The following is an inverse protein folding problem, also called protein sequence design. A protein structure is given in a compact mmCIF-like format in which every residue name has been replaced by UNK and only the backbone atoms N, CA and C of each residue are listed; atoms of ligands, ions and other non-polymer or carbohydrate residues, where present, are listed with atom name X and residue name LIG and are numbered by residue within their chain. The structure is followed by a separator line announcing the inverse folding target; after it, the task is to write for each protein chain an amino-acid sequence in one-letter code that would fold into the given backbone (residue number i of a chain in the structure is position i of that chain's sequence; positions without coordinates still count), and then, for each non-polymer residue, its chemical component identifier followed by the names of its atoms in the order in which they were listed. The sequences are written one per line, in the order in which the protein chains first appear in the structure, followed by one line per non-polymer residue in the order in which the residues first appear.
data_IF_410760501531
#
_entry.id   IF_410760501531
#
_cell.length_a   1.000
_cell.length_b   1.000
_cell.length_c   1.000
_cell.angle_alpha   90.00
_cell.angle_beta   90.00
_cell.angle_gamma   90.00
#
_symmetry.space_group_name_H-M   'P 1'
#
loop_
_entity.id
_entity.type
_entity.pdbx_description
1 polymer ?
#
# COMPACT_ATOMS: atom_id res chain seq x y z
N UNK A 1 -12.22 6.91 25.77
CA UNK A 1 -12.07 5.26 25.14
C UNK A 1 -12.58 5.88 23.72
N UNK A 2 -11.79 5.61 22.75
CA UNK A 2 -11.82 6.07 21.39
C UNK A 2 -12.91 5.48 20.38
N UNK A 3 -13.69 5.91 20.10
CA UNK A 3 -14.70 6.24 18.99
C UNK A 3 -14.56 6.34 17.84
N UNK A 4 -15.03 5.91 16.58
CA UNK A 4 -15.18 5.92 15.31
C UNK A 4 -16.09 7.19 15.23
N UNK A 5 -15.84 7.85 14.14
CA UNK A 5 -16.63 8.91 13.47
C UNK A 5 -16.50 8.45 12.08
N UNK A 6 -17.51 8.67 11.09
CA UNK A 6 -17.51 8.95 9.50
C UNK A 6 -16.95 10.95 9.13
N UNK A 7 -16.11 11.18 8.13
CA UNK A 7 -16.43 12.47 7.95
C UNK A 7 -16.84 12.36 6.90
N UNK A 8 -17.86 13.21 5.84
CA UNK A 8 -18.35 13.14 4.72
C UNK A 8 -18.38 14.48 4.10
N UNK A 9 -17.67 14.76 2.89
CA UNK A 9 -17.41 15.98 1.92
C UNK A 9 -18.51 15.81 0.65
N UNK A 10 -19.48 15.82 0.31
CA UNK A 10 -20.08 15.43 -0.99
C UNK A 10 -20.07 14.42 -1.11
N UNK A 11 -19.35 13.47 -2.42
CA UNK A 11 -19.32 12.27 -2.23
C UNK A 11 -18.78 11.46 -1.55
N UNK A 12 -17.47 12.27 -0.65
CA UNK A 12 -16.47 11.49 -0.21
C UNK A 12 -16.73 10.96 0.91
N UNK A 13 -16.28 9.95 1.43
CA UNK A 13 -16.56 9.37 3.11
C UNK A 13 -14.91 8.83 3.58
N UNK A 14 -14.87 9.25 4.60
CA UNK A 14 -13.67 8.98 5.05
C UNK A 14 -14.03 8.68 6.61
N UNK A 15 -13.48 7.33 7.49
CA UNK A 15 -12.90 7.26 8.73
C UNK A 15 -12.07 7.55 9.21
N UNK A 16 -12.16 7.85 11.09
CA UNK A 16 -11.26 8.31 11.80
C UNK A 16 -11.71 7.93 13.26
N UNK A 17 -10.65 7.88 13.91
CA UNK A 17 -11.17 7.89 15.19
C UNK A 17 -10.35 9.18 16.20
N UNK A 18 -11.23 9.24 17.55
CA UNK A 18 -11.21 10.10 18.19
C UNK A 18 -11.94 10.00 19.92
N UNK A 19 -11.64 10.92 20.74
CA UNK A 19 -12.21 10.21 21.92
C UNK A 19 -13.41 10.98 21.94
N UNK A 20 -13.86 12.33 20.97
CA UNK A 20 -14.66 12.81 21.56
C UNK A 20 -14.76 13.90 19.85
N UNK A 21 -16.35 14.65 19.64
CA UNK A 21 -16.44 15.17 18.48
C UNK A 21 -15.36 17.03 18.35
N UNK A 22 -15.17 17.18 19.58
CA UNK A 22 -13.96 18.07 19.64
C UNK A 22 -13.03 18.18 19.15
N UNK A 23 -12.07 16.99 19.53
CA UNK A 23 -11.00 16.32 18.77
C UNK A 23 -10.99 15.65 17.43
N UNK A 24 -11.91 15.05 17.24
CA UNK A 24 -11.87 14.89 15.59
C UNK A 24 -12.20 16.16 14.64
N UNK A 25 -13.11 17.32 15.20
CA UNK A 25 -13.10 18.07 14.54
C UNK A 25 -11.35 19.04 14.15
N UNK A 26 -11.04 18.64 15.35
CA UNK A 26 -9.49 19.64 15.55
C UNK A 26 -8.86 18.95 14.42
N UNK A 27 -8.68 17.41 14.37
CA UNK A 27 -7.77 16.12 13.24
C UNK A 27 -8.11 16.12 12.28
N UNK A 28 -9.31 16.72 11.84
CA UNK A 28 -10.20 16.21 10.62
C UNK A 28 -8.93 16.63 9.34
N UNK A 29 -8.20 17.80 9.64
CA UNK A 29 -7.09 18.28 8.92
C UNK A 29 -6.29 16.76 8.56
N UNK A 30 -5.51 15.73 9.47
CA UNK A 30 -4.93 14.95 9.46
C UNK A 30 -5.46 13.92 8.62
N UNK A 31 -6.93 13.95 9.22
CA UNK A 31 -7.69 12.86 8.10
C UNK A 31 -7.36 12.86 6.68
N UNK A 32 -8.10 14.17 6.04
CA UNK A 32 -7.93 14.84 4.86
C UNK A 32 -7.63 16.12 4.85
N UNK A 33 -6.47 16.55 4.34
CA UNK A 33 -6.24 18.08 4.18
C UNK A 33 -7.03 19.05 3.67
N UNK A 34 -8.03 18.76 3.26
CA UNK A 34 -8.88 18.99 2.23
C UNK A 34 -10.32 19.79 3.27
N UNK A 35 -10.16 19.09 4.42
CA UNK A 35 -10.98 18.88 5.19
C UNK A 35 -10.54 20.39 6.70
N UNK A 36 -9.84 20.83 5.95
CA UNK A 36 -9.46 22.04 6.95
C UNK A 36 -10.07 23.24 6.69
N UNK A 37 -10.72 23.47 5.58
CA UNK A 37 -10.45 24.47 4.52
C UNK A 37 -12.37 24.31 4.40
N UNK A 38 -12.63 22.88 4.33
CA UNK A 38 -13.89 22.65 3.17
C UNK A 38 -15.17 22.59 4.66
N UNK A 39 -16.39 22.43 4.59
CA UNK A 39 -17.83 22.15 5.95
C UNK A 39 -17.48 20.94 5.25
N UNK A 40 -17.19 19.93 6.63
CA UNK A 40 -17.32 18.44 6.73
C UNK A 40 -18.48 17.98 7.87
N UNK A 41 -18.95 17.09 7.22
CA UNK A 41 -20.22 16.77 8.35
C UNK A 41 -19.48 15.60 8.93
N UNK A 42 -19.56 15.81 10.67
CA UNK A 42 -18.93 14.38 11.73
C UNK A 42 -19.88 14.12 12.11
N UNK A 43 -19.94 12.37 12.29
CA UNK A 43 -20.67 11.68 12.74
C UNK A 43 -20.14 10.42 12.98
N UNK A 44 -20.64 10.29 14.71
CA UNK A 44 -20.60 9.32 15.31
C UNK A 44 -21.17 7.60 14.34
N UNK A 45 -20.35 6.81 14.02
CA UNK A 45 -20.26 5.77 13.26
C UNK A 45 -21.23 4.71 14.63
N UNK A 46 -22.21 4.74 14.49
CA UNK A 46 -23.33 3.61 14.94
C UNK A 46 -24.07 2.66 13.74
N UNK A 47 -23.68 1.41 14.08
CA UNK A 47 -24.13 0.57 13.78
C UNK A 47 -25.25 -0.22 14.31
N UNK A 48 -26.42 -0.86 13.94
CA UNK A 48 -27.92 -1.09 14.52
C UNK A 48 -27.31 -2.48 14.84
N UNK A 49 -27.24 -2.86 16.14
CA UNK A 49 -27.06 -4.44 17.15
C UNK A 49 -25.85 -4.66 17.44
N UNK A 50 -24.50 -3.60 16.80
CA UNK A 50 -23.19 -4.23 17.31
C UNK A 50 -22.78 -2.69 17.69
N UNK A 51 -21.74 -2.77 18.44
CA UNK A 51 -20.88 -2.06 19.69
C UNK A 51 -19.62 -1.91 18.91
N UNK A 52 -19.01 -0.43 18.78
CA UNK A 52 -17.52 -0.45 17.78
C UNK A 52 -16.59 -0.05 18.41
N UNK A 53 -15.50 -1.00 18.57
CA UNK A 53 -14.41 -0.56 19.73
C UNK A 53 -13.22 -0.19 18.89
N UNK A 54 -12.35 1.37 19.12
CA UNK A 54 -11.30 1.27 18.55
C UNK A 54 -10.46 1.27 19.68
N UNK A 55 -9.21 0.42 18.92
CA UNK A 55 -8.44 -0.01 19.68
C UNK A 55 -7.02 0.20 19.17
N UNK A 56 -6.12 1.65 20.10
CA UNK A 56 -4.71 1.42 19.27
C UNK A 56 -4.02 0.33 18.89
N UNK A 57 -3.77 0.11 18.02
CA UNK A 57 -2.18 -1.31 17.51
C UNK A 57 -1.66 -0.15 18.10
N UNK A 58 -0.78 -0.83 18.94
CA UNK A 58 0.97 -0.85 19.72
C UNK A 58 2.02 -0.72 18.25
N UNK A 59 1.54 0.51 17.53
CA UNK A 59 3.34 0.15 16.54
C UNK A 59 4.29 0.08 17.39
N UNK A 60 4.88 -1.10 17.40
CA UNK A 60 6.00 -1.39 17.78
C UNK A 60 6.75 -0.45 16.82
N UNK A 61 7.42 0.78 17.05
CA UNK A 61 8.14 1.40 15.72
C UNK A 61 9.42 0.34 14.95
N UNK A 62 8.36 0.60 13.55
CA UNK A 62 9.66 -0.52 12.70
C UNK A 62 11.30 -0.23 12.45
N UNK A 63 11.65 -0.98 13.38
CA UNK A 63 12.96 -1.42 13.24
C UNK A 63 13.43 -1.26 11.20
N UNK A 64 12.62 -0.46 10.20
CA UNK A 64 12.07 -0.34 8.82
C UNK A 64 12.18 -1.62 8.69
N UNK A 65 10.98 -2.54 9.29
CA UNK A 65 10.50 -3.63 8.36
C UNK A 65 8.87 -3.73 7.77
N UNK A 66 8.38 -3.63 7.24
CA UNK A 66 7.28 -4.22 6.32
C UNK A 66 6.12 -3.38 6.74
N UNK A 67 5.85 -2.39 5.43
CA UNK A 67 4.95 -2.27 5.10
C UNK A 67 3.98 -3.31 4.59
N UNK A 68 2.69 -3.58 5.20
CA UNK A 68 1.91 -4.42 5.09
C UNK A 68 2.49 -5.46 4.82
N UNK A 69 1.52 -7.28 5.41
CA UNK A 69 1.26 -8.55 4.89
C UNK A 69 0.63 -8.39 3.95
N UNK A 70 0.92 -7.73 3.02
CA UNK A 70 1.07 -8.03 1.56
C UNK A 70 1.73 -9.45 1.11
N UNK A 71 1.37 -10.71 0.94
CA UNK A 71 1.94 -11.86 0.03
C UNK A 71 3.48 -10.76 -0.02
N UNK A 72 4.24 -10.58 0.44
CA UNK A 72 6.15 -10.58 -0.36
C UNK A 72 5.89 -11.49 -1.55
N UNK A 73 5.75 -11.23 -2.31
CA UNK A 73 6.41 -11.91 -3.85
C UNK A 73 7.24 -10.85 -3.89
N UNK A 74 8.74 -11.41 -4.09
CA UNK A 74 9.93 -10.24 -4.63
C UNK A 74 9.81 -9.39 -5.59
N UNK A 75 8.61 -8.49 -5.77
CA UNK A 75 8.05 -7.69 -6.85
C UNK A 75 9.03 -6.37 -7.35
N UNK A 76 10.27 -6.06 -6.31
CA UNK A 76 10.74 -4.93 -7.16
C UNK A 76 12.04 -5.18 -8.26
N UNK A 77 12.42 -6.45 -8.40
CA UNK A 77 13.14 -6.42 -9.75
C UNK A 77 12.72 -7.32 -10.66
N UNK A 78 11.45 -7.61 -10.49
CA UNK A 78 10.95 -8.48 -11.10
C UNK A 78 9.93 -7.92 -12.33
N UNK A 79 9.38 -6.75 -12.39
CA UNK A 79 8.84 -6.38 -13.53
C UNK A 79 9.31 -5.79 -14.53
N UNK A 80 10.63 -5.45 -14.63
CA UNK A 80 11.08 -5.23 -15.90
C UNK A 80 11.51 -5.97 -16.66
N UNK A 81 11.63 -7.87 -16.12
CA UNK A 81 11.73 -9.00 -16.62
C UNK A 81 10.43 -9.27 -17.49
N UNK A 82 9.58 -8.70 -16.74
CA UNK A 82 8.24 -8.98 -17.81
C UNK A 82 7.90 -8.29 -18.34
N UNK A 83 8.19 -7.06 -18.82
CA UNK A 83 8.23 -6.32 -20.26
C UNK A 83 9.18 -6.29 -21.02
N UNK A 84 10.43 -7.00 -20.71
CA UNK A 84 11.56 -6.94 -21.14
C UNK A 84 11.09 -7.39 -22.75
N UNK A 85 12.36 -6.75 -23.79
CA UNK A 85 12.26 -7.53 -24.57
C UNK A 85 13.45 -9.10 -25.18
N UNK A 86 13.20 -9.93 -26.18
CA UNK A 86 14.47 -10.88 -25.79
C UNK A 86 15.79 -10.08 -26.08
N UNK A 87 16.23 -9.11 -26.35
CA UNK A 87 17.66 -8.23 -26.67
C UNK A 87 17.87 -7.86 -25.34
N UNK A 88 17.42 -7.30 -24.31
CA UNK A 88 17.08 -6.35 -23.31
C UNK A 88 17.83 -7.84 -22.11
N UNK A 89 16.85 -8.87 -22.35
CA UNK A 89 16.98 -10.13 -21.09
C UNK A 89 18.21 -10.76 -21.65
N UNK A 90 18.78 -10.71 -22.89
CA UNK A 90 20.27 -11.24 -23.16
C UNK A 90 21.15 -10.42 -23.25
N UNK A 91 20.70 -8.73 -22.90
CA UNK A 91 21.93 -7.99 -22.46
C UNK A 91 22.32 -8.07 -21.03
N UNK A 92 20.87 -8.41 -20.41
CA UNK A 92 21.37 -8.42 -19.14
C UNK A 92 22.25 -9.57 -18.14
N UNK A 93 21.83 -11.17 -19.34
CA UNK A 93 22.28 -12.09 -18.93
C UNK A 93 23.70 -11.81 -19.54
N UNK A 94 23.79 -11.63 -20.72
CA UNK A 94 25.65 -11.60 -20.83
C UNK A 94 26.06 -10.85 -20.11
N UNK A 95 25.63 -9.29 -19.44
CA UNK A 95 26.06 -8.76 -18.32
C UNK A 95 26.56 -9.62 -17.07
N UNK A 96 25.65 -10.31 -16.61
CA UNK A 96 26.11 -11.08 -15.46
C UNK A 96 26.68 -12.54 -15.84
N UNK A 97 27.23 -12.57 -16.84
CA UNK A 97 28.34 -13.56 -17.13
C UNK A 97 27.56 -15.22 -17.52
N UNK A 98 26.13 -15.01 -17.72
CA UNK A 98 25.71 -16.18 -18.00
C UNK A 98 25.24 -16.44 -19.64
N UNK A 99 26.16 -17.92 -19.71
CA UNK A 99 26.45 -18.10 -21.49
C UNK A 99 24.30 -18.01 -22.17
N UNK A 100 24.07 -17.70 -22.64
CA UNK A 100 22.60 -17.76 -23.26
C UNK A 100 22.83 -18.47 -24.92
N UNK A 101 22.41 -19.91 -24.50
CA UNK A 101 22.40 -20.21 -25.63
C UNK A 101 21.40 -19.84 -27.10
N UNK A 102 21.95 -19.66 -28.11
CA UNK A 102 21.35 -18.56 -29.25
C UNK A 102 20.19 -18.95 -29.67
N UNK A 103 19.56 -20.22 -29.45
CA UNK A 103 17.99 -20.59 -29.70
C UNK A 103 17.55 -20.31 -28.76
N UNK A 104 17.36 -19.74 -27.27
CA UNK A 104 16.67 -19.54 -26.37
C UNK A 104 15.18 -18.94 -26.52
N UNK A 105 14.38 -19.10 -26.25
CA UNK A 105 12.99 -18.85 -26.12
C UNK A 105 12.79 -17.62 -25.27
N UNK A 106 11.75 -16.64 -25.42
CA UNK A 106 11.69 -15.49 -24.46
C UNK A 106 11.46 -15.93 -23.01
N UNK A 107 10.51 -17.17 -22.84
CA UNK A 107 10.36 -17.59 -21.41
C UNK A 107 11.54 -18.38 -20.53
N UNK A 108 12.32 -18.56 -21.37
CA UNK A 108 13.64 -19.19 -20.83
C UNK A 108 14.95 -18.41 -20.44
N UNK A 109 14.57 -17.12 -20.79
CA UNK A 109 15.58 -15.65 -21.02
C UNK A 109 14.73 -15.41 -19.53
N UNK A 110 13.74 -14.95 -19.33
CA UNK A 110 12.94 -14.52 -18.27
C UNK A 110 13.19 -15.19 -17.19
N UNK A 111 12.78 -16.72 -17.26
CA UNK A 111 13.17 -17.42 -16.36
C UNK A 111 14.92 -17.70 -15.88
N UNK A 112 15.73 -17.57 -16.88
CA UNK A 112 17.19 -17.10 -16.47
C UNK A 112 17.38 -15.82 -15.48
N UNK A 113 16.93 -15.05 -16.14
CA UNK A 113 17.10 -13.81 -15.52
C UNK A 113 16.31 -13.22 -14.39
N UNK A 114 15.21 -14.02 -13.96
CA UNK A 114 14.76 -14.21 -12.54
C UNK A 114 15.66 -14.56 -11.22
N UNK A 115 16.72 -16.19 -11.56
CA UNK A 115 17.86 -16.68 -11.45
C UNK A 115 18.90 -15.94 -11.15
N UNK A 116 19.06 -14.23 -12.01
CA UNK A 116 20.33 -14.05 -12.23
C UNK A 116 20.05 -12.72 -11.55
N UNK A 117 18.98 -12.39 -10.72
CA UNK A 117 18.43 -11.07 -10.09
C UNK A 117 18.77 -11.06 -8.36
#
# INVERSE_FOLDING_TARGET
MAKVFRLTLGSIDKFAVAEDYEEMYEKRAEVDPTFAYTPVEIQLLHVDGYEIEAHKVPIEEPKQQGLLEVQEAPEQSESWIEGATKAELTAHLEEKGVEVKSKATLKELKELAYQTV
#
